data_IF_996390845759
#
_entry.id   IF_996390845759
#
_cell.length_a   1.000
_cell.length_b   1.000
_cell.length_c   1.000
_cell.angle_alpha   90.00
_cell.angle_beta   90.00
_cell.angle_gamma   90.00
#
_symmetry.space_group_name_H-M   'P 1'
#
loop_
_entity.id
_entity.type
_entity.pdbx_description
1 polymer ?
#
# COMPACT_ATOMS: atom_id res chain seq x y z
N UNK A 1 38.03 3.52 23.01
CA UNK A 1 37.19 4.44 23.61
C UNK A 1 36.95 5.54 23.73
N UNK A 2 35.57 6.11 23.50
CA UNK A 2 34.96 7.57 23.13
C UNK A 2 34.99 8.36 24.15
N UNK A 3 34.74 9.60 23.53
CA UNK A 3 34.69 10.76 24.68
C UNK A 3 34.00 11.76 23.95
N UNK A 4 33.21 12.28 24.66
CA UNK A 4 31.87 13.84 24.75
C UNK A 4 32.28 14.73 25.62
N UNK A 5 32.52 16.04 24.65
CA UNK A 5 33.00 17.11 25.39
C UNK A 5 34.17 17.01 26.55
N UNK A 6 35.14 16.28 26.64
CA UNK A 6 36.25 15.51 27.03
C UNK A 6 36.07 14.76 28.57
N UNK A 7 34.62 14.04 28.32
CA UNK A 7 34.69 13.22 29.26
C UNK A 7 34.26 11.75 28.49
N UNK A 8 34.87 10.80 29.02
CA UNK A 8 34.86 9.50 28.76
C UNK A 8 33.07 8.72 28.47
N UNK A 9 32.95 8.65 27.58
CA UNK A 9 31.64 8.49 27.53
C UNK A 9 31.04 6.87 27.63
N UNK A 10 29.86 6.47 28.08
CA UNK A 10 29.30 4.87 28.70
C UNK A 10 28.44 4.34 27.66
N UNK A 11 28.38 5.32 26.06
CA UNK A 11 27.79 4.76 25.26
C UNK A 11 26.69 5.48 24.85
N UNK A 12 25.52 4.64 23.96
CA UNK A 12 24.49 5.39 23.34
C UNK A 12 24.49 6.98 23.28
N UNK A 13 25.42 7.57 22.84
CA UNK A 13 25.62 8.89 22.35
C UNK A 13 25.91 9.62 21.07
N UNK A 14 25.75 10.60 20.65
CA UNK A 14 26.27 11.05 19.35
C UNK A 14 27.37 11.72 19.65
N UNK A 15 28.31 12.02 18.36
CA UNK A 15 29.41 12.44 18.49
C UNK A 15 29.76 12.88 17.26
N UNK A 16 29.65 13.95 16.94
CA UNK A 16 29.91 14.44 15.84
C UNK A 16 29.25 13.96 15.03
N UNK A 17 27.61 14.07 14.93
CA UNK A 17 26.66 13.47 14.47
C UNK A 17 27.07 11.33 13.72
N UNK A 18 27.55 11.03 14.34
CA UNK A 18 27.39 9.24 14.94
C UNK A 18 26.87 9.10 15.67
N UNK A 19 26.01 7.91 15.48
CA UNK A 19 25.95 7.46 16.80
C UNK A 19 26.17 6.53 17.88
N UNK A 20 26.87 6.25 18.57
CA UNK A 20 27.42 4.93 19.38
C UNK A 20 26.95 4.43 20.42
N UNK A 21 26.68 3.19 19.92
CA UNK A 21 25.79 2.45 21.10
C UNK A 21 26.87 1.91 22.51
N UNK A 22 26.28 1.23 23.31
CA UNK A 22 27.10 0.78 24.36
C UNK A 22 28.55 0.23 24.37
N UNK A 23 28.36 -1.19 23.44
CA UNK A 23 29.95 -1.04 22.82
C UNK A 23 30.86 -0.23 22.22
N UNK A 24 30.33 1.24 22.22
CA UNK A 24 31.48 1.87 21.63
C UNK A 24 31.51 2.33 20.35
N UNK A 25 30.73 1.64 19.50
CA UNK A 25 30.84 1.35 18.43
C UNK A 25 29.50 2.47 17.77
N UNK A 26 30.03 2.65 16.49
CA UNK A 26 28.84 3.67 15.31
C UNK A 26 28.06 2.04 15.25
N UNK A 27 26.41 2.72 15.90
CA UNK A 27 25.51 2.04 15.72
C UNK A 27 25.34 1.08 14.34
N UNK A 28 25.29 -0.12 14.16
CA UNK A 28 24.66 -1.02 13.02
C UNK A 28 23.02 -1.76 12.89
N UNK A 29 22.48 -1.51 13.85
CA UNK A 29 20.97 -2.31 14.36
C UNK A 29 19.91 -1.10 14.64
N UNK A 30 18.82 -1.55 14.61
CA UNK A 30 18.11 -1.42 16.43
C UNK A 30 18.32 -0.55 17.20
N UNK A 31 18.55 0.57 17.70
CA UNK A 31 18.98 1.32 18.50
C UNK A 31 18.01 2.35 19.20
N UNK A 32 17.92 2.36 20.58
CA UNK A 32 17.16 3.34 21.63
C UNK A 32 18.19 4.31 21.50
N UNK A 33 17.76 5.84 20.85
CA UNK A 33 19.19 6.88 20.71
C UNK A 33 18.33 7.98 21.83
N UNK A 34 17.33 7.53 22.74
CA UNK A 34 17.23 8.61 23.66
C UNK A 34 15.65 8.87 23.54
N UNK A 35 15.35 9.00 22.46
CA UNK A 35 14.14 9.27 21.68
C UNK A 35 13.13 8.43 21.43
N UNK A 36 13.73 7.27 20.63
CA UNK A 36 12.95 6.35 19.89
C UNK A 36 14.19 5.41 19.63
N UNK A 37 13.31 3.83 19.02
CA UNK A 37 13.72 3.31 18.61
C UNK A 37 14.37 3.68 16.54
N UNK A 38 15.60 3.59 16.44
CA UNK A 38 15.75 3.96 15.10
C UNK A 38 16.88 2.97 14.30
N UNK A 39 16.86 2.17 13.44
CA UNK A 39 17.89 1.42 12.79
C UNK A 39 18.92 2.43 12.28
N UNK A 40 20.14 1.66 12.42
CA UNK A 40 21.37 2.63 12.22
C UNK A 40 21.99 2.04 11.33
N UNK A 41 22.97 2.53 10.19
CA UNK A 41 24.24 2.04 9.66
C UNK A 41 25.16 3.02 9.75
N UNK A 42 26.30 2.61 9.97
CA UNK A 42 27.95 3.06 10.75
C UNK A 42 27.50 4.11 11.20
N UNK A 43 26.46 4.49 12.17
CA UNK A 43 25.71 5.14 13.36
C UNK A 43 24.96 6.28 12.32
N UNK A 44 24.52 6.67 11.74
CA UNK A 44 23.69 7.23 11.48
C UNK A 44 22.73 6.56 11.18
N UNK A 45 20.93 7.47 11.19
CA UNK A 45 19.36 6.78 11.14
C UNK A 45 19.72 6.44 9.60
N UNK A 46 19.34 5.39 9.19
CA UNK A 46 19.03 4.57 7.63
C UNK A 46 18.28 5.48 7.20
N UNK A 47 18.73 5.82 5.49
CA UNK A 47 17.61 6.27 4.51
C UNK A 47 17.88 5.02 3.41
N UNK A 48 17.09 4.12 2.62
CA UNK A 48 16.65 3.31 1.84
C UNK A 48 16.62 1.60 2.61
N UNK A 49 16.79 0.81 1.58
CA UNK A 49 16.72 -0.37 1.85
C UNK A 49 17.23 -0.74 3.10
N UNK A 50 17.45 -1.54 3.73
CA UNK A 50 18.22 -2.27 4.92
C UNK A 50 17.18 -3.59 5.35
N UNK A 51 18.07 -4.40 5.43
CA UNK A 51 17.75 -6.35 6.31
C UNK A 51 18.18 -6.14 7.61
N UNK A 52 16.54 -6.60 8.14
CA UNK A 52 16.67 -6.63 9.80
C UNK A 52 16.04 -7.99 10.48
N UNK A 53 15.90 -8.54 11.01
CA UNK A 53 15.46 -9.42 12.09
C UNK A 53 13.42 -9.73 11.17
N UNK A 54 13.22 -8.70 10.42
CA UNK A 54 11.84 -8.89 9.95
C UNK A 54 11.89 -8.68 8.23
N UNK A 55 13.41 -8.96 7.80
CA UNK A 55 13.90 -9.21 6.05
C UNK A 55 14.10 -7.50 5.48
N UNK A 56 13.91 -7.87 4.94
CA UNK A 56 14.08 -6.19 3.74
C UNK A 56 13.24 -5.96 3.67
N UNK A 57 13.47 -4.68 4.40
CA UNK A 57 12.59 -2.98 4.27
C UNK A 57 13.37 -1.63 4.02
N UNK A 58 12.52 -0.65 3.41
CA UNK A 58 12.58 0.73 3.34
C UNK A 58 12.43 1.07 4.45
N UNK A 59 13.69 2.22 4.57
CA UNK A 59 13.33 2.92 5.95
C UNK A 59 13.84 4.56 5.66
N UNK A 60 12.80 5.45 6.22
CA UNK A 60 13.36 6.58 6.34
C UNK A 60 13.70 6.91 7.68
N UNK A 61 14.59 8.04 8.07
CA UNK A 61 15.28 8.66 8.99
C UNK A 61 15.41 7.42 10.17
N UNK A 62 15.71 6.24 9.65
CA UNK A 62 15.90 4.89 10.46
C UNK A 62 14.53 4.67 10.75
N UNK A 63 13.61 5.04 10.55
CA UNK A 63 12.14 4.38 10.47
C UNK A 63 11.70 3.62 9.92
N UNK A 64 10.81 2.24 9.58
CA UNK A 64 10.04 1.88 8.35
C UNK A 64 9.32 2.90 8.30
N UNK A 65 9.14 2.44 6.52
CA UNK A 65 8.38 3.41 5.96
C UNK A 65 6.89 3.05 5.79
N UNK A 66 5.83 4.22 6.01
CA UNK A 66 4.58 3.99 6.08
C UNK A 66 3.67 5.05 5.63
N UNK A 67 4.01 4.82 3.70
CA UNK A 67 3.51 5.72 2.84
C UNK A 67 4.08 5.93 1.71
N UNK A 68 4.02 7.00 0.96
CA UNK A 68 4.88 7.16 -0.41
C UNK A 68 6.49 7.67 -0.26
N UNK A 69 7.21 6.55 -0.71
CA UNK A 69 8.32 7.39 -1.30
C UNK A 69 8.51 7.05 -3.08
N UNK A 70 9.37 7.89 -3.62
CA UNK A 70 9.13 7.96 -5.27
C UNK A 70 7.78 8.07 -5.94
N UNK A 71 6.32 7.43 -5.32
CA UNK A 71 5.62 7.32 -5.92
C UNK A 71 5.25 6.25 -5.57
N UNK A 72 5.73 4.97 -5.14
CA UNK A 72 5.28 4.04 -4.24
C UNK A 72 4.90 4.02 -2.81
N UNK A 73 4.05 3.75 -2.69
CA UNK A 73 3.37 3.13 -0.87
C UNK A 73 3.91 1.90 -0.44
N UNK A 74 4.36 2.15 0.56
CA UNK A 74 4.85 1.00 1.45
C UNK A 74 4.28 1.17 2.90
N UNK A 75 3.99 -0.19 3.20
CA UNK A 75 3.21 -0.61 4.36
C UNK A 75 4.57 -1.06 4.99
N UNK A 76 4.73 -0.78 6.33
CA UNK A 76 5.53 -1.55 7.03
C UNK A 76 7.39 -1.96 6.68
N UNK A 77 7.89 -0.92 5.48
CA UNK A 77 8.72 -0.23 5.09
C UNK A 77 8.70 -1.56 3.28
N UNK A 78 7.79 -2.41 2.97
CA UNK A 78 6.92 -3.32 2.22
C UNK A 78 6.51 -2.86 1.30
N UNK A 79 6.77 -2.40 0.10
CA UNK A 79 5.75 -2.19 -1.02
C UNK A 79 4.19 -3.07 -0.49
N UNK A 80 3.20 -2.24 -0.68
CA UNK A 80 2.16 -2.83 -0.33
C UNK A 80 1.87 -3.65 -1.86
N UNK A 81 1.07 -4.22 -1.30
CA UNK A 81 0.43 -5.26 -2.50
C UNK A 81 -1.25 -6.04 -1.46
N UNK A 82 -1.60 -4.98 -1.21
CA UNK A 82 -3.20 -5.50 -0.46
C UNK A 82 -3.58 -3.83 -0.32
N UNK A 83 -5.12 -3.95 0.27
CA UNK A 83 -5.59 -2.97 1.05
C UNK A 83 -5.00 -2.21 1.60
N UNK A 84 -4.88 -0.78 1.71
CA UNK A 84 -3.69 0.18 2.13
C UNK A 84 -5.10 1.39 2.52
N UNK A 85 -4.44 2.15 3.53
CA UNK A 85 -5.45 3.47 3.47
C UNK A 85 -4.22 4.40 3.19
N UNK A 86 -4.12 5.71 2.67
CA UNK A 86 -3.28 5.83 1.93
C UNK A 86 -2.84 7.61 2.80
N UNK A 87 -3.81 7.77 3.74
CA UNK A 87 -4.20 8.62 4.53
C UNK A 87 -5.42 10.06 3.36
N UNK A 88 -5.75 8.98 2.32
CA UNK A 88 -6.76 9.81 1.88
C UNK A 88 -8.12 8.96 1.20
N UNK A 89 -7.86 8.01 1.54
CA UNK A 89 -9.10 6.52 1.51
C UNK A 89 -8.20 4.97 1.29
N UNK A 90 -9.09 4.40 0.98
CA UNK A 90 -8.82 3.18 0.96
C UNK A 90 -8.37 2.78 -0.49
N UNK A 91 -6.77 1.67 -1.19
CA UNK A 91 -6.96 1.64 -2.21
C UNK A 91 -6.39 0.30 -2.25
N UNK A 92 -6.37 -0.25 -3.25
CA UNK A 92 -5.68 -2.00 -3.93
C UNK A 92 -4.12 -1.46 -3.91
N UNK A 93 -3.50 -1.72 -3.61
CA UNK A 93 -2.00 -1.64 -4.24
C UNK A 93 -1.87 -3.23 -4.67
N UNK A 94 -1.08 -2.79 -5.56
CA UNK A 94 -0.09 -3.67 -6.16
C UNK A 94 1.43 -3.52 -6.51
N UNK A 95 2.68 -3.99 -6.09
CA UNK A 95 3.92 -3.61 -5.75
C UNK A 95 4.10 -2.14 -5.28
N UNK A 96 3.01 -1.80 -4.34
CA UNK A 96 3.30 -0.34 -4.13
C UNK A 96 2.57 0.85 -4.74
N UNK A 97 2.04 0.49 -6.20
CA UNK A 97 1.02 1.46 -7.17
C UNK A 97 -0.34 1.03 -6.72
N UNK A 98 -1.00 2.16 -6.87
CA UNK A 98 -2.67 1.60 -6.89
C UNK A 98 -2.91 0.68 -8.42
N UNK A 99 -3.69 -0.28 -8.12
CA UNK A 99 -3.61 -1.41 -8.96
C UNK A 99 -4.49 -1.11 -10.24
N UNK A 100 -4.52 -1.49 -11.48
CA UNK A 100 -5.23 -1.61 -12.09
C UNK A 100 -5.92 -3.21 -12.89
N UNK A 101 -6.34 -3.31 -13.21
CA UNK A 101 -6.84 -4.43 -14.11
C UNK A 101 -7.41 -5.36 -12.98
N UNK A 102 -7.18 -6.80 -13.36
CA UNK A 102 -7.70 -8.29 -12.59
C UNK A 102 -6.66 -8.20 -11.48
N UNK A 103 -7.45 -8.69 -10.24
CA UNK A 103 -6.76 -9.17 -8.92
C UNK A 103 -7.74 -9.56 -7.97
N UNK A 104 -7.31 -10.49 -7.40
CA UNK A 104 -7.42 -11.22 -5.82
C UNK A 104 -7.43 -10.54 -5.06
N UNK A 105 -8.51 -10.33 -3.85
CA UNK A 105 -8.72 -10.19 -2.51
C UNK A 105 -10.17 -11.21 -1.70
N UNK A 106 -10.29 -10.44 -0.77
CA UNK A 106 -11.31 -11.78 0.29
C UNK A 106 -12.29 -11.39 -0.34
N UNK A 107 -12.88 -10.27 -1.69
CA UNK A 107 -13.88 -10.70 -1.96
C UNK A 107 -13.63 -11.85 -3.63
N UNK A 108 -12.93 -12.42 -3.55
CA UNK A 108 -12.34 -12.99 -5.06
C UNK A 108 -11.54 -12.35 -6.12
N UNK A 109 -11.71 -13.08 -7.41
CA UNK A 109 -11.37 -11.71 -8.46
C UNK A 109 -12.00 -11.03 -8.78
N UNK A 110 -11.48 -9.63 -8.63
CA UNK A 110 -12.33 -8.23 -8.79
C UNK A 110 -11.09 -7.45 -10.13
N UNK A 111 -11.90 -6.71 -10.99
CA UNK A 111 -11.05 -5.76 -11.52
C UNK A 111 -11.40 -4.51 -10.96
N UNK A 112 -9.81 -4.05 -11.15
CA UNK A 112 -10.09 -2.62 -10.33
C UNK A 112 -9.22 -1.75 -11.17
N UNK A 113 -9.53 -0.38 -11.05
CA UNK A 113 -9.56 0.96 -11.76
C UNK A 113 -8.90 2.05 -10.78
N UNK A 114 -7.32 2.28 -10.72
CA UNK A 114 -7.06 3.22 -9.52
C UNK A 114 -6.47 2.36 -8.29
N UNK A 115 -6.73 1.58 -7.75
CA UNK A 115 -6.66 0.57 -6.92
C UNK A 115 -8.31 0.80 -5.91
N UNK A 116 -9.40 0.97 -6.81
CA UNK A 116 -10.71 0.87 -6.29
C UNK A 116 -11.47 -0.56 -7.36
N UNK A 117 -12.17 -0.80 -6.66
CA UNK A 117 -13.51 -1.33 -7.51
C UNK A 117 -13.42 -0.65 -8.64
N UNK A 118 -13.80 -1.69 -9.74
CA UNK A 118 -14.31 -1.01 -11.09
C UNK A 118 -15.70 -0.78 -11.27
N UNK A 119 -16.42 0.41 -11.29
CA UNK A 119 -17.96 0.88 -11.15
C UNK A 119 -17.92 1.51 -12.00
N UNK A 120 -17.35 1.20 -13.74
CA UNK A 120 -17.20 1.71 -15.32
C UNK A 120 -17.21 0.90 -16.41
N UNK A 121 -16.95 1.11 -17.63
CA UNK A 121 -17.28 0.72 -18.82
C UNK A 121 -15.71 0.33 -18.79
N UNK A 122 -15.27 -0.89 -19.21
CA UNK A 122 -13.91 -1.44 -19.51
C UNK A 122 -14.38 -2.24 -21.02
N UNK A 123 -13.46 -1.90 -21.89
CA UNK A 123 -13.87 -2.33 -23.44
C UNK A 123 -15.68 -3.03 -23.76
N UNK A 124 -16.12 -2.01 -23.53
CA UNK A 124 -17.94 -2.09 -23.55
C UNK A 124 -18.55 -2.72 -22.66
N UNK A 125 -17.59 -3.53 -21.48
CA UNK A 125 -18.26 -4.16 -20.59
C UNK A 125 -18.54 -3.88 -19.21
N UNK A 126 -19.53 -3.07 -18.55
CA UNK A 126 -19.92 -2.70 -17.33
C UNK A 126 -19.29 -3.43 -16.28
N UNK A 127 -18.65 -2.86 -15.66
CA UNK A 127 -18.27 -3.66 -14.23
C UNK A 127 -18.72 -2.85 -12.69
N UNK A 128 -18.93 -3.52 -12.03
CA UNK A 128 -20.09 -3.24 -10.56
C UNK A 128 -19.50 -3.17 -9.52
N UNK A 129 -18.79 -2.74 -8.69
CA UNK A 129 -18.08 -3.35 -7.29
C UNK A 129 -16.71 -4.42 -8.12
N UNK A 130 -15.96 -4.29 -8.83
CA UNK A 130 -15.27 -5.32 -9.51
C UNK A 130 -15.70 -5.97 -10.37
N UNK A 131 -17.21 -7.18 -10.14
CA UNK A 131 -17.50 -7.51 -11.07
C UNK A 131 -18.14 -7.12 -12.48
N UNK A 132 -18.23 -8.09 -13.27
CA UNK A 132 -19.29 -7.71 -14.44
C UNK A 132 -20.52 -7.61 -13.76
N UNK A 133 -20.67 -7.03 -14.40
CA UNK A 133 -22.72 -6.39 -14.13
C UNK A 133 -23.60 -7.75 -14.80
N UNK A 134 -24.10 -8.43 -13.87
CA UNK A 134 -25.55 -9.67 -14.39
C UNK A 134 -26.90 -9.00 -13.98
N UNK A 135 -27.54 -7.45 -13.46
CA UNK A 135 -28.21 -7.26 -12.71
C UNK A 135 -28.41 -5.53 -13.12
N UNK A 136 -29.87 -5.35 -12.66
CA UNK A 136 -30.26 -3.65 -12.55
C UNK A 136 -29.01 -3.11 -11.97
N UNK A 137 -28.28 -2.15 -12.93
CA UNK A 137 -26.79 -1.52 -11.76
C UNK A 137 -27.59 0.18 -12.75
N UNK A 138 -27.04 1.29 -11.99
CA UNK A 138 -26.95 2.27 -12.37
C UNK A 138 -25.39 2.54 -12.78
N UNK A 139 -25.65 3.05 -13.95
CA UNK A 139 -24.05 3.52 -14.71
C UNK A 139 -23.25 4.80 -14.65
N UNK A 140 -24.48 5.24 -14.02
CA UNK A 140 -23.96 6.73 -13.42
C UNK A 140 -24.67 7.56 -14.48
N UNK A 141 -25.11 7.56 -15.54
CA UNK A 141 -26.15 7.56 -16.35
C UNK A 141 -27.48 7.70 -16.06
N UNK A 142 -28.15 6.32 -16.11
CA UNK A 142 -29.65 5.78 -15.84
C UNK A 142 -29.24 4.41 -15.01
N UNK A 143 -30.68 3.92 -15.12
CA UNK A 143 -30.41 2.76 -14.18
C UNK A 143 -30.74 1.76 -15.62
N UNK A 144 -30.19 0.79 -16.05
CA UNK A 144 -30.23 -0.43 -17.11
C UNK A 144 -30.03 -1.96 -15.93
N UNK A 145 -30.60 -2.71 -16.72
CA UNK A 145 -30.49 -4.23 -16.75
C UNK A 145 -29.33 -4.89 -17.45
N UNK A 146 -28.20 -4.87 -16.69
CA UNK A 146 -27.06 -5.63 -17.33
C UNK A 146 -27.08 -7.25 -17.62
N UNK A 147 -26.56 -8.05 -18.35
CA UNK A 147 -26.14 -9.38 -18.54
C UNK A 147 -24.87 -9.21 -19.18
N UNK A 148 -23.79 -9.89 -18.48
CA UNK A 148 -22.50 -10.24 -19.07
C UNK A 148 -21.87 -8.97 -19.43
N UNK A 149 -22.32 -7.47 -18.44
CA UNK A 149 -22.08 -6.14 -18.39
C UNK A 149 -22.37 -5.67 -19.28
N UNK A 150 -23.53 -6.03 -20.42
CA UNK A 150 -24.17 -5.07 -21.54
C UNK A 150 -25.15 -4.66 -21.17
N UNK A 151 -25.76 -3.34 -21.50
CA UNK A 151 -26.61 -2.94 -20.95
C UNK A 151 -27.88 -3.76 -22.02
N UNK A 152 -29.06 -4.11 -21.76
CA UNK A 152 -30.03 -4.71 -22.33
C UNK A 152 -31.22 -3.30 -22.61
N UNK A 153 -31.78 -3.00 -24.30
CA UNK A 153 -32.71 -2.18 -23.97
C UNK A 153 -33.60 -2.60 -23.56
N UNK A 154 -34.86 -1.87 -22.78
CA UNK A 154 -36.14 -2.49 -22.23
C UNK A 154 -36.98 -3.21 -23.22
N UNK A 155 -36.61 -2.59 -24.64
CA UNK A 155 -37.39 -3.38 -25.34
C UNK A 155 -37.47 -4.91 -25.69
N UNK A 156 -36.16 -5.23 -25.19
CA UNK A 156 -36.05 -7.04 -25.13
C UNK A 156 -36.04 -7.47 -23.86
N UNK A 157 -36.36 -6.88 -22.84
CA UNK A 157 -36.81 -7.07 -21.39
C UNK A 157 -38.03 -7.61 -21.56
N UNK A 158 -38.81 -7.13 -22.60
CA UNK A 158 -40.37 -7.78 -23.11
C UNK A 158 -40.78 -9.30 -22.98
N UNK A 159 -39.22 -9.56 -24.16
CA UNK A 159 -39.10 -11.02 -24.48
C UNK A 159 -38.76 -11.88 -23.83
N UNK A 160 -38.01 -11.61 -23.09
CA UNK A 160 -37.71 -12.22 -21.81
C UNK A 160 -38.64 -12.47 -21.14
N UNK A 161 -39.23 -11.52 -20.28
CA UNK A 161 -41.05 -11.72 -19.72
C UNK A 161 -41.77 -12.58 -20.10
N UNK A 162 -41.57 -13.05 -21.33
CA UNK A 162 -42.96 -13.97 -22.15
C UNK A 162 -42.29 -15.25 -22.18
N UNK A 163 -41.26 -15.43 -21.40
CA UNK A 163 -41.32 -17.15 -21.02
C UNK A 163 -41.02 -17.30 -19.91
N UNK A 164 -41.57 -17.10 -19.14
CA UNK A 164 -41.85 -17.45 -17.59
C UNK A 164 -43.28 -17.25 -17.16
N UNK A 165 -43.83 -18.05 -17.95
CA UNK A 165 -45.24 -18.07 -17.89
C UNK A 165 -45.86 -19.66 -18.30
#
# INVERSE_FOLDING_TARGET
>A
MLYKNGLKSEGRVYVDGIFYGEDLKPANWWYDDGTSWYFFQNGKKHNGYGVDGNGKRYFVNGKYVNGYVNKLFYENGKLANWWYDDGTAWYFFKEGKKHNGKAVDGNGEMQFVNGKYANTYIDEIFYREGKIANWWCDDGSAWYFSKMGKNIPDMELILVGKNIL
#
